data_IF_054596364323
#
_entry.id   IF_054596364323
#
_cell.length_a   1.000
_cell.length_b   1.000
_cell.length_c   1.000
_cell.angle_alpha   90.00
_cell.angle_beta   90.00
_cell.angle_gamma   90.00
#
_symmetry.space_group_name_H-M   'P 1'
#
loop_
_entity.id
_entity.type
_entity.pdbx_description
1 polymer ?
#
# COMPACT_ATOMS: atom_id res chain seq x y z
N UNK A 1 29.05 45.72 -20.60
CA UNK A 1 28.05 45.77 -20.02
C UNK A 1 27.38 44.44 -19.91
N UNK A 2 27.83 43.55 -18.72
CA UNK A 2 27.34 42.64 -18.03
C UNK A 2 26.06 42.52 -17.68
N UNK A 3 25.11 42.08 -18.26
CA UNK A 3 23.85 41.66 -17.50
C UNK A 3 23.51 39.78 -17.50
N UNK A 4 23.87 39.25 -16.90
CA UNK A 4 23.09 37.84 -16.93
C UNK A 4 21.68 37.50 -16.63
N UNK A 5 20.46 37.81 -17.27
CA UNK A 5 19.27 37.42 -16.99
C UNK A 5 19.41 35.64 -16.11
N UNK A 6 19.73 35.77 -15.28
CA UNK A 6 19.29 34.51 -14.42
C UNK A 6 17.85 34.67 -13.78
N UNK A 7 17.52 33.66 -15.10
CA UNK A 7 16.15 33.32 -14.84
C UNK A 7 16.32 32.20 -13.82
N UNK A 8 15.89 32.44 -12.60
CA UNK A 8 15.90 31.42 -11.45
C UNK A 8 14.35 30.65 -12.42
N UNK A 9 14.76 29.33 -11.93
CA UNK A 9 13.70 28.19 -12.58
C UNK A 9 12.78 28.49 -11.10
N UNK A 10 11.18 28.83 -11.45
CA UNK A 10 10.39 28.97 -10.18
C UNK A 10 9.64 27.33 -10.09
N UNK A 11 10.77 27.23 -8.47
CA UNK A 11 11.10 25.92 -8.31
C UNK A 11 9.04 25.28 -8.49
N UNK A 12 9.01 24.34 -8.91
CA UNK A 12 7.77 23.85 -9.15
C UNK A 12 6.92 22.66 -7.58
N UNK A 13 6.29 24.02 -7.11
CA UNK A 13 5.91 23.72 -5.39
C UNK A 13 4.82 22.91 -5.96
N UNK A 14 4.64 21.11 -6.12
CA UNK A 14 3.79 20.66 -6.16
C UNK A 14 3.07 20.59 -4.99
N UNK A 15 1.71 21.21 -5.24
CA UNK A 15 1.09 21.27 -3.53
C UNK A 15 0.34 19.24 -3.59
N UNK A 16 1.05 19.03 -2.77
CA UNK A 16 0.20 17.42 -2.07
C UNK A 16 -0.43 17.87 -1.23
N UNK A 17 -1.01 16.91 -1.68
CA UNK A 17 -2.60 17.10 -1.14
C UNK A 17 -2.98 16.45 -0.31
N UNK A 18 -2.16 17.12 1.10
CA UNK A 18 -2.20 16.52 2.27
C UNK A 18 -3.74 16.19 2.79
N UNK A 19 -4.34 14.95 3.40
CA UNK A 19 -5.34 14.70 4.05
C UNK A 19 -5.00 15.23 5.41
N UNK A 20 -6.21 16.26 6.19
CA UNK A 20 -5.83 17.02 7.41
C UNK A 20 -6.34 15.90 8.41
N UNK A 21 -7.57 14.50 8.52
CA UNK A 21 -7.50 14.06 9.27
C UNK A 21 -8.11 12.82 8.73
N UNK A 22 -8.46 11.58 9.02
CA UNK A 22 -8.96 10.82 8.64
C UNK A 22 -10.28 10.66 9.33
N UNK A 23 -10.97 11.70 10.11
CA UNK A 23 -11.74 11.68 10.86
C UNK A 23 -12.33 9.94 11.63
N UNK A 24 -11.27 9.24 11.82
CA UNK A 24 -11.45 8.37 12.58
C UNK A 24 -10.50 8.15 13.99
N UNK A 25 -11.09 8.00 15.23
CA UNK A 25 -9.86 7.82 16.00
C UNK A 25 -8.84 6.54 16.42
N UNK A 26 -7.82 6.91 16.45
CA UNK A 26 -6.89 6.09 16.34
C UNK A 26 -6.00 6.07 15.13
N UNK A 27 -6.25 6.51 14.16
CA UNK A 27 -5.94 5.95 12.77
C UNK A 27 -4.95 7.48 12.08
N UNK A 28 -4.16 7.43 12.05
CA UNK A 28 -3.30 9.02 11.90
C UNK A 28 -2.96 8.47 9.91
N UNK A 29 -2.91 9.84 9.39
CA UNK A 29 -2.73 10.03 8.52
C UNK A 29 -1.69 9.84 8.05
N UNK A 30 -1.71 9.28 6.87
CA UNK A 30 -0.62 8.76 6.30
C UNK A 30 -0.20 9.64 4.80
N UNK A 31 1.33 10.53 4.73
CA UNK A 31 1.21 11.81 3.81
C UNK A 31 1.74 10.68 2.17
N UNK A 32 2.58 9.42 2.32
CA UNK A 32 2.62 8.72 1.08
C UNK A 32 2.84 7.58 1.93
N UNK A 33 0.76 7.91 1.72
CA UNK A 33 0.19 6.37 1.36
C UNK A 33 0.12 5.64 0.63
N UNK A 34 0.60 5.66 -0.82
CA UNK A 34 0.59 5.13 -2.34
C UNK A 34 2.02 4.14 -2.25
N UNK A 35 2.95 5.60 -1.45
CA UNK A 35 4.19 4.49 -1.63
C UNK A 35 4.51 3.17 -0.67
N UNK A 36 3.36 3.74 0.75
CA UNK A 36 3.46 2.43 1.98
C UNK A 36 2.74 1.34 1.19
N UNK A 37 1.82 1.33 0.72
CA UNK A 37 0.65 0.43 0.06
C UNK A 37 1.32 -0.72 -0.93
N UNK A 38 1.91 0.00 -1.89
CA UNK A 38 2.89 -0.57 -2.71
C UNK A 38 3.93 -1.24 -2.06
N UNK A 39 4.81 -0.75 -1.05
CA UNK A 39 5.55 -1.43 -0.57
C UNK A 39 5.12 -2.82 0.42
N UNK A 40 3.83 -2.54 1.02
CA UNK A 40 3.37 -3.79 1.96
C UNK A 40 3.22 -4.56 0.76
N UNK A 41 2.12 -4.39 -0.10
CA UNK A 41 1.39 -5.53 -1.15
C UNK A 41 2.96 -5.93 -1.97
N UNK A 42 3.63 -5.37 -2.22
CA UNK A 42 5.39 -6.31 -3.00
C UNK A 42 6.20 -7.78 -1.48
N UNK A 43 5.77 -6.76 -0.09
CA UNK A 43 5.97 -7.48 0.64
C UNK A 43 5.29 -8.85 1.00
N UNK A 44 3.69 -8.62 0.54
CA UNK A 44 2.94 -9.46 1.12
C UNK A 44 3.06 -10.91 0.14
N UNK A 45 3.43 -10.20 -1.18
CA UNK A 45 3.32 -11.36 -3.09
C UNK A 45 4.68 -11.92 -2.21
N UNK A 46 5.66 -10.96 -1.79
CA UNK A 46 7.10 -12.14 -1.83
C UNK A 46 6.67 -13.02 -0.59
N UNK A 47 6.32 -12.72 0.93
CA UNK A 47 5.87 -13.74 2.07
C UNK A 47 5.15 -14.68 1.57
N UNK A 48 3.83 -14.74 1.20
CA UNK A 48 2.86 -15.64 0.56
C UNK A 48 3.95 -17.15 0.24
N UNK A 49 4.53 -16.53 -0.73
CA UNK A 49 5.54 -17.80 -1.63
C UNK A 49 5.70 -18.79 -0.30
N UNK A 50 6.00 -18.34 0.59
CA UNK A 50 6.21 -19.37 1.61
C UNK A 50 4.91 -20.52 2.22
N UNK A 51 4.02 -19.71 1.83
CA UNK A 51 3.19 -20.68 2.19
C UNK A 51 2.54 -21.96 0.73
N UNK A 52 2.15 -23.05 1.09
CA UNK A 52 2.15 -24.04 -0.03
C UNK A 52 0.77 -23.53 -0.77
N UNK A 53 0.77 -23.73 -2.34
CA UNK A 53 -0.03 -23.42 -3.08
C UNK A 53 -1.72 -24.51 -3.32
N UNK A 54 -1.81 -25.56 -2.76
CA UNK A 54 -2.73 -26.06 -2.78
C UNK A 54 -3.75 -25.15 -1.74
N UNK A 55 -2.95 -24.87 -0.57
CA UNK A 55 -4.08 -23.40 0.36
C UNK A 55 -5.25 -22.47 -0.60
N UNK A 56 -5.93 -22.23 -0.53
CA UNK A 56 -7.27 -21.78 -1.46
C UNK A 56 -6.98 -20.22 -0.53
N UNK A 57 -6.66 -20.50 0.49
CA UNK A 57 -6.16 -18.58 0.89
C UNK A 57 -4.78 -17.90 0.19
N UNK A 58 -3.45 -18.71 -0.22
CA UNK A 58 -3.21 -18.48 -1.17
C UNK A 58 -3.49 -17.44 -2.20
N UNK A 59 -4.02 -17.95 -3.02
CA UNK A 59 -4.80 -17.58 -4.27
C UNK A 59 -5.86 -16.30 -3.76
N UNK A 60 -6.49 -16.57 -3.18
CA UNK A 60 -7.29 -15.50 -2.96
C UNK A 60 -6.50 -14.13 -2.35
N UNK A 61 -5.38 -14.38 -1.67
CA UNK A 61 -4.14 -13.36 -1.00
C UNK A 61 -3.71 -12.95 -2.08
N UNK A 62 -3.12 -13.73 -3.02
CA UNK A 62 -2.73 -13.55 -4.57
C UNK A 62 -3.28 -12.43 -5.43
N UNK A 63 -4.48 -12.71 -5.34
CA UNK A 63 -5.61 -12.20 -6.23
C UNK A 63 -5.96 -11.13 -6.39
N UNK A 64 -6.59 -11.11 -4.46
CA UNK A 64 -6.98 -9.55 -4.33
C UNK A 64 -5.56 -8.42 -4.40
N UNK A 65 -4.29 -8.81 -3.38
CA UNK A 65 -3.15 -7.84 -3.70
C UNK A 65 -3.10 -7.61 -4.92
N UNK A 66 -2.52 -8.71 -5.91
CA UNK A 66 -2.42 -8.26 -7.30
C UNK A 66 -3.50 -7.12 -7.92
N UNK A 67 -4.77 -7.18 -7.66
CA UNK A 67 -5.74 -6.14 -7.79
C UNK A 67 -5.60 -4.74 -7.15
N UNK A 68 -4.99 -4.60 -6.21
CA UNK A 68 -5.12 -3.57 -5.23
C UNK A 68 -3.80 -3.09 -5.53
N UNK A 69 -2.77 -3.77 -5.78
CA UNK A 69 -1.38 -3.30 -6.27
C UNK A 69 -1.63 -2.46 -7.78
N UNK A 70 -2.18 -3.31 -8.70
CA UNK A 70 -2.48 -2.68 -10.02
C UNK A 70 -3.18 -1.23 -9.37
N UNK A 71 -3.91 -1.50 -9.03
CA UNK A 71 -5.00 0.66 -8.91
C UNK A 71 -4.19 1.26 -7.99
N UNK A 72 -3.55 0.85 -7.09
CA UNK A 72 -2.28 2.05 -6.60
C UNK A 72 -1.28 2.06 -7.24
N UNK A 73 -0.64 1.07 -8.41
CA UNK A 73 -0.04 1.80 -9.64
C UNK A 73 -0.63 2.64 -10.57
N UNK A 74 -1.69 2.25 -10.72
CA UNK A 74 -2.28 2.95 -11.74
C UNK A 74 -2.97 4.96 -11.53
N UNK A 75 -3.52 4.79 -10.55
CA UNK A 75 -3.46 6.17 -10.10
C UNK A 75 -2.77 6.45 -8.90
N UNK A 76 -2.67 7.73 -8.82
CA UNK A 76 -1.49 8.75 -8.06
C UNK A 76 -2.19 9.46 -6.88
N UNK A 77 -3.81 9.76 -7.22
CA UNK A 77 -4.59 10.09 -6.32
C UNK A 77 -5.16 9.40 -5.27
N UNK A 78 -5.07 9.39 -3.95
CA UNK A 78 -5.53 8.75 -3.15
C UNK A 78 -7.47 8.65 -2.99
N UNK A 79 -7.62 9.38 -3.39
CA UNK A 79 -9.06 9.81 -3.36
C UNK A 79 -9.80 8.75 -4.26
N UNK A 80 -9.25 8.89 -5.64
CA UNK A 80 -9.22 7.74 -6.76
C UNK A 80 -9.00 6.19 -6.26
N UNK A 81 -7.87 6.06 -5.68
CA UNK A 81 -7.84 4.77 -5.09
C UNK A 81 -8.95 4.10 -4.35
N UNK A 82 -9.20 5.08 -3.47
CA UNK A 82 -10.21 4.67 -3.00
C UNK A 82 -11.84 4.60 -3.37
N UNK A 83 -11.92 5.60 -4.16
CA UNK A 83 -13.01 5.27 -4.99
C UNK A 83 -13.27 3.84 -5.59
N UNK A 84 -11.78 3.94 -6.16
CA UNK A 84 -11.38 2.15 -7.49
C UNK A 84 -12.12 1.07 -6.83
N UNK A 85 -11.27 1.15 -5.45
CA UNK A 85 -11.51 -0.16 -4.35
C UNK A 85 -12.66 -0.35 -3.72
N UNK A 86 -12.97 0.88 -3.48
CA UNK A 86 -14.55 0.67 -2.42
C UNK A 86 -14.29 0.18 -1.28
N UNK A 87 -13.41 -0.07 -0.41
CA UNK A 87 -12.98 -0.68 0.49
C UNK A 87 -12.35 0.34 1.53
N UNK A 88 -12.96 2.07 1.77
CA UNK A 88 -12.73 2.87 2.60
C UNK A 88 -11.29 3.43 2.55
N UNK A 89 -10.55 4.07 3.84
CA UNK A 89 -9.95 4.78 3.44
C UNK A 89 -8.44 4.22 3.29
N UNK A 90 -7.36 5.12 2.51
CA UNK A 90 -6.22 4.42 2.28
C UNK A 90 -5.46 3.68 3.30
N UNK A 91 -5.88 4.47 4.62
CA UNK A 91 -5.29 4.32 6.08
C UNK A 91 -5.47 2.88 6.13
N UNK A 92 -6.74 2.69 6.08
CA UNK A 92 -7.78 1.34 6.52
C UNK A 92 -6.56 0.29 5.52
N UNK A 93 -6.73 0.43 4.44
CA UNK A 93 -6.15 -0.42 3.33
C UNK A 93 -4.69 -0.92 4.15
N UNK A 94 -3.94 0.28 4.78
CA UNK A 94 -2.24 -0.16 5.22
C UNK A 94 -2.23 -0.84 6.40
N UNK A 95 -3.48 -0.53 7.59
CA UNK A 95 -3.70 -1.57 8.64
C UNK A 95 -3.72 -2.69 8.24
N UNK A 96 -4.86 -3.27 7.44
CA UNK A 96 -5.17 -4.10 6.47
C UNK A 96 -4.60 -5.20 6.29
N UNK A 97 -3.46 -4.12 5.32
CA UNK A 97 -2.14 -4.84 4.76
C UNK A 97 -1.23 -5.53 5.84
N UNK A 98 -0.98 -5.06 6.53
CA UNK A 98 0.33 -5.09 7.49
C UNK A 98 -0.25 -6.65 8.63
N UNK A 99 -1.47 -6.20 9.02
CA UNK A 99 -2.30 -7.56 9.97
C UNK A 99 -2.10 -9.17 8.64
N UNK A 100 -2.27 -8.68 7.57
CA UNK A 100 -2.17 -9.37 6.52
C UNK A 100 -0.98 -10.68 6.39
N UNK A 101 0.53 -9.30 6.47
CA UNK A 101 1.40 -10.07 6.74
C UNK A 101 1.80 -10.96 7.96
N UNK A 102 0.93 -10.34 9.21
CA UNK A 102 0.88 -10.95 10.73
C UNK A 102 0.84 -12.16 10.08
N UNK A 103 -0.24 -12.15 9.74
CA UNK A 103 -1.11 -13.69 9.50
C UNK A 103 -0.57 -14.65 8.77
N UNK A 104 0.04 -14.05 7.57
CA UNK A 104 0.90 -14.95 6.77
C UNK A 104 2.13 -15.54 7.44
N UNK A 105 2.86 -14.75 8.71
CA UNK A 105 3.70 -14.63 9.13
C UNK A 105 3.52 -16.27 10.22
N UNK A 106 2.25 -15.86 10.87
CA UNK A 106 1.47 -17.06 11.66
C UNK A 106 1.46 -18.09 10.87
N UNK A 107 0.56 -17.99 10.14
CA UNK A 107 0.54 -19.84 8.87
C UNK A 107 1.77 -20.05 8.45
N UNK A 108 3.23 -19.33 8.32
CA UNK A 108 4.15 -19.78 7.89
C UNK A 108 4.48 -20.88 9.65
N UNK A 109 4.54 -19.96 10.60
CA UNK A 109 4.60 -20.30 11.72
C UNK A 109 4.08 -21.86 12.12
N UNK A 110 2.47 -22.18 11.94
CA UNK A 110 1.73 -22.83 11.96
C UNK A 110 2.19 -24.29 10.94
N UNK A 111 2.41 -23.72 9.65
CA UNK A 111 2.37 -24.83 8.59
C UNK A 111 4.13 -25.43 8.93
N UNK A 112 4.93 -25.06 9.87
CA UNK A 112 6.36 -25.63 10.08
C UNK A 112 6.06 -25.92 11.16
N UNK A 113 5.18 -26.08 11.49
CA UNK A 113 4.55 -27.16 13.13
C UNK A 113 4.00 -28.71 12.54
N UNK A 114 2.80 -28.28 11.53
CA UNK A 114 2.54 -29.38 10.58
C UNK A 114 2.86 -29.89 10.22
N UNK A 115 3.91 -29.92 9.62
CA UNK A 115 5.27 -30.94 8.82
C UNK A 115 6.76 -31.39 9.49
N UNK A 116 6.54 -31.17 11.07
CA UNK A 116 8.05 -31.26 11.65
C UNK A 116 7.41 -32.48 12.39
#
# INVERSE_FOLDING_TARGET
MFLRRFARPSSLMMMAKVKETTGIVGLEVVPNAREVLIGLYNKTLTEIQQVPEDEGYRKAVESFTRHRLKVCEEEEDWEVIEKRLGCGQVEELIEEAQDELKLIDKMIGACLILFA
#
